data_IF_600208133022
#
_entry.id   IF_600208133022
#
_cell.length_a   1.000
_cell.length_b   1.000
_cell.length_c   1.000
_cell.angle_alpha   90.00
_cell.angle_beta   90.00
_cell.angle_gamma   90.00
#
_symmetry.space_group_name_H-M   'P 1'
#
loop_
_entity.id
_entity.type
_entity.pdbx_description
1 polymer ?
#
# COMPACT_ATOMS: atom_id res chain seq x y z
N UNK A 1 7.63 9.91 -7.96
CA UNK A 1 6.99 9.81 -7.52
C UNK A 1 7.06 10.02 -5.88
N UNK A 2 6.57 10.93 -5.33
CA UNK A 2 6.20 11.64 -4.26
C UNK A 2 5.33 10.88 -2.99
N UNK A 3 6.19 10.35 -1.72
CA UNK A 3 4.97 9.57 -1.13
C UNK A 3 5.79 10.27 0.62
N UNK A 4 4.03 10.95 0.33
CA UNK A 4 4.11 11.65 2.05
C UNK A 4 3.14 10.95 3.06
N UNK A 5 3.73 10.48 3.88
CA UNK A 5 3.67 9.16 4.75
C UNK A 5 3.44 9.96 6.46
N UNK A 6 2.31 10.22 7.00
CA UNK A 6 1.71 10.84 7.94
C UNK A 6 1.27 9.84 8.82
N UNK A 7 2.12 9.57 9.95
CA UNK A 7 1.61 8.69 11.39
C UNK A 7 0.70 9.22 11.90
N UNK A 8 -0.42 8.36 12.29
CA UNK A 8 -1.87 9.19 13.08
C UNK A 8 -2.06 7.89 14.58
N UNK A 9 -1.37 7.88 15.28
CA UNK A 9 -1.59 6.41 16.59
C UNK A 9 -1.34 5.38 15.51
N UNK A 10 -2.29 4.70 15.71
CA UNK A 10 -2.27 3.55 15.24
C UNK A 10 -3.06 3.56 13.26
N UNK A 11 -3.20 4.46 12.69
CA UNK A 11 -3.43 4.54 11.25
C UNK A 11 -2.22 5.23 10.63
N UNK A 12 -1.82 5.17 9.53
CA UNK A 12 -0.76 5.88 8.50
C UNK A 12 -1.33 6.08 7.47
N UNK A 13 -1.52 7.07 7.41
CA UNK A 13 -1.77 8.15 5.98
C UNK A 13 -0.53 8.19 5.05
N UNK A 14 -1.09 7.25 3.70
CA UNK A 14 0.13 7.46 2.60
C UNK A 14 -0.43 7.78 1.53
N UNK A 15 0.06 9.75 0.96
CA UNK A 15 -0.12 10.03 0.26
C UNK A 15 0.66 10.16 -1.05
N UNK A 16 0.25 9.70 -2.02
CA UNK A 16 1.16 9.07 -3.17
C UNK A 16 0.52 10.39 -4.81
N UNK A 17 1.67 11.21 -5.03
CA UNK A 17 1.70 12.30 -6.05
C UNK A 17 2.33 11.75 -7.13
N UNK A 18 1.68 12.02 -8.15
CA UNK A 18 2.55 11.62 -9.29
C UNK A 18 2.00 10.93 -10.12
N UNK A 19 3.14 9.54 -10.20
CA UNK A 19 2.93 8.07 -11.11
C UNK A 19 2.84 6.79 -10.68
N UNK A 20 1.89 5.87 -10.50
CA UNK A 20 2.04 5.04 -9.90
C UNK A 20 2.42 3.54 -11.13
N UNK A 21 3.96 3.25 -11.49
CA UNK A 21 3.98 2.36 -12.42
C UNK A 21 4.71 1.53 -11.98
N UNK A 22 5.10 0.42 -12.90
CA UNK A 22 6.32 -0.90 -12.23
C UNK A 22 7.24 -0.65 -12.16
N UNK A 23 7.73 1.37 -12.18
CA UNK A 23 9.63 1.17 -11.53
C UNK A 23 8.99 2.42 -10.33
N UNK A 24 8.03 2.47 -9.98
CA UNK A 24 7.54 2.83 -8.58
C UNK A 24 6.56 1.80 -7.65
N UNK A 25 6.17 0.85 -8.11
CA UNK A 25 5.29 0.02 -7.34
C UNK A 25 6.55 -0.95 -6.10
N UNK A 26 7.39 -1.51 -6.46
CA UNK A 26 8.30 -2.23 -5.43
C UNK A 26 8.92 -1.11 -4.33
N UNK A 27 8.91 -0.14 -4.86
CA UNK A 27 9.12 0.94 -3.64
C UNK A 27 8.13 1.91 -2.56
N UNK A 28 6.92 1.57 -2.98
CA UNK A 28 5.81 1.89 -2.70
C UNK A 28 5.24 0.84 -1.65
N UNK A 29 5.61 -0.44 -1.81
CA UNK A 29 5.69 -2.30 -1.30
C UNK A 29 6.47 -2.09 -0.16
N UNK A 30 7.48 -1.73 -0.34
CA UNK A 30 9.02 -1.82 0.72
C UNK A 30 8.53 -0.95 1.26
N UNK A 31 8.14 0.43 1.26
CA UNK A 31 7.65 1.27 2.54
C UNK A 31 6.35 1.11 3.22
N UNK A 32 5.52 0.36 2.59
CA UNK A 32 4.19 0.00 3.32
C UNK A 32 4.48 -1.07 4.34
N UNK A 33 5.67 -1.94 3.87
CA UNK A 33 5.83 -3.38 4.89
C UNK A 33 6.66 -3.07 6.19
N UNK A 34 7.75 -2.17 5.67
CA UNK A 34 7.73 -1.49 6.99
C UNK A 34 6.93 -0.60 8.17
N UNK A 35 6.07 0.40 7.52
CA UNK A 35 4.92 0.68 8.73
C UNK A 35 3.96 -0.17 8.85
N UNK A 36 3.70 -0.96 8.38
CA UNK A 36 2.43 -2.24 8.45
C UNK A 36 2.73 -2.78 9.70
N UNK A 37 4.22 -3.39 9.97
CA UNK A 37 4.51 -4.01 11.16
C UNK A 37 3.81 -3.13 12.29
N UNK A 38 3.45 -1.93 12.29
CA UNK A 38 3.02 -0.63 13.39
C UNK A 38 1.81 -0.50 13.68
N UNK A 39 1.06 -0.76 12.42
CA UNK A 39 -0.19 0.01 12.20
C UNK A 39 -1.00 -1.09 12.13
N UNK A 40 -2.55 -0.57 12.58
CA UNK A 40 -3.87 -1.40 12.13
C UNK A 40 -4.37 -0.81 11.32
N UNK A 41 -4.62 0.58 10.82
CA UNK A 41 -4.77 1.20 9.34
C UNK A 41 -4.19 1.90 8.28
N UNK A 42 -4.35 1.65 7.12
CA UNK A 42 -3.23 2.27 6.31
C UNK A 42 -4.52 2.95 5.64
N UNK A 43 -4.68 4.31 5.49
CA UNK A 43 -4.90 5.30 4.58
C UNK A 43 -4.30 5.20 3.30
N UNK A 44 -4.55 5.47 2.36
CA UNK A 44 -3.84 5.56 1.04
C UNK A 44 -4.59 6.60 0.21
N UNK A 45 -3.58 7.77 0.29
CA UNK A 45 -4.71 9.07 -0.83
C UNK A 45 -3.87 9.24 -1.95
N UNK A 46 -4.85 9.30 -3.09
CA UNK A 46 -4.27 8.76 -4.36
C UNK A 46 -4.76 9.96 -5.09
N UNK A 47 -5.34 11.15 -4.33
CA UNK A 47 -5.76 11.79 -4.90
C UNK A 47 -4.67 12.79 -6.03
N UNK A 48 -4.06 12.97 -5.81
CA UNK A 48 -2.42 13.82 -6.26
C UNK A 48 -1.86 12.80 -7.67
N UNK A 49 -2.67 11.16 -7.69
CA UNK A 49 -2.19 10.24 -8.65
C UNK A 49 -2.25 10.97 -9.96
N UNK A 50 -1.79 11.31 -10.81
CA UNK A 50 -1.74 11.35 -12.16
C UNK A 50 -2.13 10.03 -12.84
N UNK A 51 -1.42 9.24 -12.79
CA UNK A 51 -1.29 7.83 -13.53
C UNK A 51 -0.98 6.91 -12.95
N UNK A 52 -2.12 5.67 -13.21
CA UNK A 52 -2.02 4.47 -12.63
C UNK A 52 -1.63 3.22 -13.63
N UNK A 53 -1.00 2.53 -13.59
CA UNK A 53 -0.50 1.46 -14.40
C UNK A 53 -1.18 0.61 -13.95
N UNK A 54 -1.33 -0.99 -14.30
CA UNK A 54 -1.45 -2.51 -13.76
C UNK A 54 -0.50 -2.94 -12.76
N UNK A 55 0.77 -2.58 -12.94
CA UNK A 55 1.36 -3.31 -11.75
C UNK A 55 1.21 -2.13 -10.58
N UNK A 56 0.64 -0.74 -10.67
CA UNK A 56 0.17 -0.14 -9.21
C UNK A 56 -0.70 -0.84 -8.62
N UNK A 57 -1.65 -1.01 -9.79
CA UNK A 57 -2.75 -1.76 -8.68
C UNK A 57 -2.68 -2.86 -8.40
N UNK A 58 -1.52 -3.72 -8.75
CA UNK A 58 -1.06 -4.86 -7.86
C UNK A 58 -0.27 -4.77 -6.64
N UNK A 59 0.43 -3.57 -6.66
CA UNK A 59 0.79 -3.31 -5.44
C UNK A 59 -0.24 -2.69 -4.18
N UNK A 60 -0.82 -2.21 -4.89
CA UNK A 60 -2.36 -1.74 -3.87
C UNK A 60 -3.37 -3.13 -3.78
N UNK A 61 -3.56 -4.26 -4.22
CA UNK A 61 -3.87 -5.59 -3.98
C UNK A 61 -2.95 -6.04 -3.03
N UNK A 62 -1.72 -6.41 -3.31
CA UNK A 62 -0.03 -6.84 -2.68
C UNK A 62 -0.60 -6.22 -0.89
N UNK A 63 -0.47 -4.76 -0.91
CA UNK A 63 -0.82 -4.13 -0.01
C UNK A 63 -1.85 -4.22 0.55
N UNK A 64 -3.22 -4.24 0.15
CA UNK A 64 -4.40 -4.84 1.12
C UNK A 64 -4.40 -5.91 1.09
N UNK A 65 -3.92 -7.06 0.67
CA UNK A 65 -3.65 -8.64 1.28
C UNK A 65 -2.67 -8.48 2.34
N UNK A 66 -1.71 -7.97 2.35
CA UNK A 66 -0.61 -8.20 3.67
C UNK A 66 -1.49 -7.75 5.05
N UNK A 67 -2.39 -6.49 4.57
CA UNK A 67 -3.33 -6.04 5.40
C UNK A 67 -4.23 -7.42 6.32
N UNK A 68 -4.97 -7.33 5.14
CA UNK A 68 -5.99 -8.25 5.21
C UNK A 68 -5.30 -9.90 5.84
N UNK A 69 -4.35 -9.73 5.88
CA UNK A 69 -3.40 -11.18 6.26
C UNK A 69 -3.40 -11.01 7.71
N UNK A 70 -3.56 -10.28 8.41
CA UNK A 70 -3.52 -9.45 9.61
C UNK A 70 -4.98 -9.81 10.41
N UNK A 71 -6.05 -9.87 9.29
CA UNK A 71 -7.37 -9.91 10.08
C UNK A 71 -8.05 -10.68 9.33
N UNK A 72 -7.91 -11.36 8.54
CA UNK A 72 -8.62 -12.15 7.13
C UNK A 72 -8.36 -13.74 7.36
N UNK A 73 -8.85 -14.87 7.84
CA UNK A 73 -8.68 -16.03 7.69
C UNK A 73 -8.39 -16.65 6.56
N UNK A 74 -7.13 -17.14 6.59
CA UNK A 74 -6.50 -17.75 5.60
C UNK A 74 -7.40 -19.08 4.58
N UNK A 75 -7.63 -18.39 3.50
CA UNK A 75 -7.63 -19.56 2.64
C UNK A 75 -6.66 -20.20 2.62
N UNK A 76 -6.92 -21.98 2.15
CA UNK A 76 -5.82 -22.24 2.19
C UNK A 76 -5.18 -22.35 0.85
N UNK A 77 -3.71 -22.63 0.76
CA UNK A 77 -3.31 -22.29 -0.74
C UNK A 77 -3.68 -23.85 -1.51
N UNK A 78 -4.47 -22.99 -2.78
CA UNK A 78 -4.89 -23.69 -3.90
C UNK A 78 -3.25 -24.26 -4.28
N UNK A 79 -3.34 -25.54 -4.58
CA UNK A 79 -2.55 -25.87 -5.34
C UNK A 79 -2.11 -26.03 -6.21
#
# INVERSE_FOLDING_TARGET
MEIIKEKNGTAVTMSLQGRLDTATAPQMEAELKKDMEEVTRLILDMRELEYLSSAGLRVILNAQKMMGKRGGHGGPPCQ
#
